data_IF_612400045977
#
_entry.id   IF_612400045977
#
_cell.length_a   1.000
_cell.length_b   1.000
_cell.length_c   1.000
_cell.angle_alpha   90.00
_cell.angle_beta   90.00
_cell.angle_gamma   90.00
#
_symmetry.space_group_name_H-M   'P 1'
#
loop_
_entity.id
_entity.type
_entity.pdbx_description
1 polymer ?
#
# COMPACT_ATOMS: atom_id res chain seq x y z
N UNK A 1 17.13 17.64 -7.36
CA UNK A 1 15.78 17.96 -8.26
C UNK A 1 14.74 17.39 -7.21
N UNK A 2 13.89 18.38 -7.42
CA UNK A 2 12.42 17.74 -7.38
C UNK A 2 11.81 16.59 -8.52
N UNK A 3 10.86 15.79 -8.00
CA UNK A 3 9.66 14.98 -8.92
C UNK A 3 8.55 16.04 -8.66
N UNK A 4 8.04 16.09 -10.15
CA UNK A 4 6.62 16.77 -9.90
C UNK A 4 5.37 15.71 -10.00
N UNK A 5 4.44 15.79 -9.31
CA UNK A 5 3.17 14.63 -9.37
C UNK A 5 3.00 14.12 -11.13
N UNK A 6 2.63 15.00 -12.14
CA UNK A 6 3.28 15.15 -13.57
C UNK A 6 3.84 13.68 -13.91
N UNK A 7 4.86 13.79 -13.70
CA UNK A 7 6.40 12.87 -13.87
C UNK A 7 6.48 11.76 -12.96
N UNK A 8 5.40 11.32 -12.81
CA UNK A 8 5.01 10.10 -11.42
C UNK A 8 4.14 9.65 -12.12
N UNK A 9 3.01 9.95 -12.57
CA UNK A 9 1.73 9.87 -13.42
C UNK A 9 2.60 9.78 -14.88
N UNK A 10 3.20 10.64 -15.65
CA UNK A 10 4.12 9.75 -16.77
C UNK A 10 5.01 8.10 -16.67
N UNK A 11 5.91 8.13 -15.48
CA UNK A 11 6.22 7.14 -14.85
C UNK A 11 5.64 5.75 -15.13
N UNK A 12 4.24 6.00 -13.68
CA UNK A 12 3.22 4.98 -13.95
C UNK A 12 2.53 4.31 -15.26
N UNK A 13 2.45 5.54 -15.99
CA UNK A 13 1.85 5.17 -17.66
C UNK A 13 3.06 3.83 -18.44
N UNK A 14 4.35 5.20 -18.89
CA UNK A 14 5.22 3.92 -19.11
C UNK A 14 5.78 2.70 -18.23
N UNK A 15 5.10 2.14 -16.90
CA UNK A 15 5.11 1.46 -16.49
C UNK A 15 4.43 0.34 -16.71
N UNK A 16 3.29 0.52 -16.96
CA UNK A 16 1.92 -0.09 -17.73
C UNK A 16 0.69 -0.38 -16.76
N UNK A 17 0.93 0.78 -15.34
CA UNK A 17 0.05 1.20 -14.51
C UNK A 17 -0.76 1.68 -15.28
N UNK A 18 -2.48 1.40 -14.63
CA UNK A 18 -3.66 1.73 -14.89
C UNK A 18 -4.11 3.11 -13.33
N UNK A 19 -3.97 4.11 -13.66
CA UNK A 19 -4.24 4.98 -12.97
C UNK A 19 -5.26 5.88 -13.19
N UNK A 20 -5.92 6.58 -11.97
CA UNK A 20 -6.55 8.10 -11.97
C UNK A 20 -5.48 9.23 -11.32
N UNK A 21 -5.59 10.12 -11.86
CA UNK A 21 -4.81 11.55 -11.57
C UNK A 21 -5.93 12.35 -10.68
N UNK A 22 -5.39 12.85 -9.37
CA UNK A 22 -6.30 13.81 -8.53
C UNK A 22 -5.72 14.89 -8.35
N UNK A 23 -5.76 15.90 -8.75
CA UNK A 23 -5.31 17.21 -8.72
C UNK A 23 -5.70 18.06 -7.84
N UNK A 24 -6.65 17.71 -6.95
CA UNK A 24 -7.26 18.40 -5.86
C UNK A 24 -6.31 17.61 -4.58
N UNK A 25 -6.35 16.60 -4.50
CA UNK A 25 -5.73 15.79 -3.55
C UNK A 25 -4.22 15.50 -3.83
N UNK A 26 -3.38 15.54 -4.72
CA UNK A 26 -2.32 15.88 -5.35
C UNK A 26 -1.70 14.30 -5.46
N UNK A 27 -2.35 13.38 -5.62
CA UNK A 27 -2.20 11.94 -5.48
C UNK A 27 -2.72 11.12 -6.82
N UNK A 28 -2.39 9.86 -7.10
CA UNK A 28 -1.91 9.16 -8.01
C UNK A 28 -2.97 7.89 -7.30
N UNK A 29 -4.07 7.38 -7.96
CA UNK A 29 -4.54 6.25 -7.52
C UNK A 29 -3.81 5.11 -8.52
N UNK A 30 -3.70 4.17 -8.33
CA UNK A 30 -3.15 2.72 -9.01
C UNK A 30 -4.04 1.37 -8.55
N UNK A 31 -4.84 0.92 -9.27
CA UNK A 31 -5.91 0.21 -8.94
C UNK A 31 -5.30 -1.24 -9.77
N UNK A 32 -5.52 -2.01 -9.00
CA UNK A 32 -5.75 -3.80 -9.35
C UNK A 32 -6.80 -4.64 -8.55
N UNK A 33 -7.96 -5.17 -9.33
CA UNK A 33 -8.40 -6.30 -9.29
C UNK A 33 -8.42 -7.67 -9.84
N UNK A 34 -9.13 -8.20 -9.48
CA UNK A 34 -9.31 -9.71 -9.27
C UNK A 34 -7.73 -9.98 -8.50
N UNK A 35 -7.62 -10.06 -7.06
CA UNK A 35 -6.65 -9.66 -6.55
C UNK A 35 -7.10 -10.87 -5.23
N UNK A 36 -5.98 -11.54 -4.60
CA UNK A 36 -6.20 -12.38 -3.74
C UNK A 36 -6.24 -12.25 -2.64
N UNK A 37 -5.78 -10.45 -2.13
CA UNK A 37 -6.22 -9.63 -1.32
C UNK A 37 -7.97 -9.11 -1.37
N UNK A 38 -8.53 -9.25 0.17
CA UNK A 38 -9.81 -8.80 0.30
C UNK A 38 -9.87 -7.96 0.97
N UNK A 39 -10.29 -6.42 0.56
CA UNK A 39 -10.57 -5.09 1.05
C UNK A 39 -11.37 -5.48 1.77
N UNK A 40 -10.80 -4.67 2.95
CA UNK A 40 -11.85 -4.83 4.56
C UNK A 40 -12.86 -3.65 4.38
N UNK A 41 -12.79 -2.99 3.25
CA UNK A 41 -13.52 -1.67 3.19
C UNK A 41 -14.76 -1.90 2.53
N UNK A 42 -14.42 -2.36 1.15
CA UNK A 42 -15.34 -2.92 0.05
C UNK A 42 -15.76 -4.26 0.23
N UNK A 43 -14.77 -5.08 0.48
CA UNK A 43 -15.27 -6.19 0.80
C UNK A 43 -15.27 -7.39 -0.73
N UNK A 44 -14.37 -6.28 -1.69
CA UNK A 44 -13.91 -7.35 -3.07
C UNK A 44 -12.59 -6.89 -2.80
N UNK A 45 -12.09 -8.00 -3.91
CA UNK A 45 -10.84 -8.97 -4.46
C UNK A 45 -10.41 -7.51 -5.09
N UNK A 46 -9.87 -6.61 -4.25
CA UNK A 46 -9.00 -5.48 -5.00
C UNK A 46 -7.89 -4.81 -4.03
N UNK A 47 -7.69 -4.10 -4.70
CA UNK A 47 -6.03 -3.38 -4.25
C UNK A 47 -6.34 -1.86 -5.13
N UNK A 48 -6.11 -0.92 -3.85
CA UNK A 48 -5.59 0.64 -4.46
C UNK A 48 -4.40 1.28 -3.95
N UNK A 49 -3.68 1.30 -4.71
CA UNK A 49 -2.23 2.21 -4.11
C UNK A 49 -2.26 3.66 -4.33
N UNK A 50 -2.09 4.22 -3.47
CA UNK A 50 -1.94 5.58 -3.59
C UNK A 50 -0.15 5.52 -3.83
N UNK A 51 -0.32 6.65 -4.25
CA UNK A 51 0.83 7.69 -5.39
C UNK A 51 1.67 9.00 -4.82
N UNK A 52 1.96 8.99 -3.82
CA UNK A 52 2.20 10.66 -3.26
C UNK A 52 3.69 11.36 -3.50
N UNK A 53 3.80 12.75 -3.46
CA UNK A 53 4.92 12.95 -3.63
C UNK A 53 5.11 13.73 -1.96
N UNK A 54 6.09 13.33 -1.24
CA UNK A 54 6.11 14.16 0.14
C UNK A 54 7.44 14.80 -0.02
N UNK A 55 8.03 15.92 0.63
CA UNK A 55 9.10 16.57 1.06
C UNK A 55 9.25 17.76 -0.47
N UNK A 56 8.50 18.44 -0.85
CA UNK A 56 8.63 19.38 -2.23
C UNK A 56 8.66 18.39 -3.42
N UNK A 57 8.52 17.50 -3.44
CA UNK A 57 8.68 16.19 -4.38
C UNK A 57 10.24 15.58 -4.54
N UNK A 58 10.33 15.62 -3.07
CA UNK A 58 11.80 14.82 -2.75
C UNK A 58 11.92 13.63 -2.28
N UNK A 59 10.49 13.13 -1.67
CA UNK A 59 10.17 11.42 -1.26
C UNK A 59 8.81 11.49 -2.58
N UNK A 60 9.48 10.19 -2.58
CA UNK A 60 7.79 9.16 -3.03
C UNK A 60 7.41 8.61 -1.97
N UNK A 61 5.64 8.80 -1.61
CA UNK A 61 4.87 7.78 -0.50
C UNK A 61 4.51 6.66 -1.64
N UNK A 62 4.42 5.19 -1.54
CA UNK A 62 3.41 4.50 -2.41
C UNK A 62 2.56 3.51 -1.30
N UNK A 63 1.51 3.87 -1.18
CA UNK A 63 0.60 3.19 -0.06
C UNK A 63 -0.54 2.78 -0.14
N UNK A 64 -0.98 1.62 0.84
CA UNK A 64 -2.56 1.57 0.90
C UNK A 64 -2.80 1.69 2.06
N UNK A 65 -3.90 2.59 2.31
CA UNK A 65 -4.55 2.90 3.10
C UNK A 65 -5.27 1.68 3.60
N UNK A 66 -5.25 1.72 5.42
CA UNK A 66 -6.57 0.64 6.03
C UNK A 66 -6.57 -0.21 5.18
N UNK A 67 -5.69 -1.04 5.20
CA UNK A 67 -5.10 -2.49 4.72
C UNK A 67 -5.81 -3.31 5.68
N UNK A 68 -5.96 -3.20 6.78
CA UNK A 68 -6.56 -3.52 8.05
C UNK A 68 -6.99 -3.13 9.30
N UNK A 69 -7.96 -3.98 10.06
CA UNK A 69 -8.49 -2.96 10.78
C UNK A 69 -7.89 -3.68 11.96
N UNK A 70 -8.15 -3.26 13.25
CA UNK A 70 -7.32 -3.82 14.66
C UNK A 70 -8.25 -3.23 15.32
N UNK A 71 -9.49 -2.39 15.58
CA UNK A 71 -10.19 -1.63 16.58
C UNK A 71 -10.83 -2.89 17.15
N UNK A 72 -11.53 -3.88 16.89
CA UNK A 72 -11.97 -4.49 17.40
C UNK A 72 -10.99 -6.12 17.15
N UNK A 73 -9.63 -6.18 16.51
CA UNK A 73 -8.94 -7.38 16.94
C UNK A 73 -9.03 -7.66 18.35
N UNK A 74 -9.42 -9.31 18.54
CA UNK A 74 -9.03 -9.55 20.02
C UNK A 74 -7.17 -9.95 20.22
N UNK A 75 -6.73 -10.66 18.74
CA UNK A 75 -5.61 -11.26 19.01
C UNK A 75 -4.65 -9.80 18.51
N UNK A 76 -4.48 -8.60 18.57
CA UNK A 76 -3.53 -7.61 18.19
C UNK A 76 -2.37 -7.76 18.13
N UNK A 77 -2.09 -8.12 19.69
CA UNK A 77 -0.31 -8.11 19.68
C UNK A 77 0.03 -9.87 18.20
N UNK A 78 -0.59 -10.72 18.49
CA UNK A 78 -0.16 -11.48 17.22
C UNK A 78 -0.40 -11.15 15.63
N UNK A 79 -0.98 -9.95 15.09
CA UNK A 79 -1.31 -9.38 14.56
C UNK A 79 0.07 -8.28 14.32
N UNK A 80 0.41 -7.82 15.51
CA UNK A 80 1.46 -6.78 14.94
C UNK A 80 3.08 -7.71 15.00
N UNK A 81 2.94 -9.10 15.94
CA UNK A 81 4.05 -9.72 15.64
C UNK A 81 4.22 -10.47 14.10
N UNK A 82 2.92 -10.44 13.18
CA UNK A 82 3.15 -10.61 12.33
C UNK A 82 3.79 -9.80 11.02
N UNK A 83 3.32 -8.48 11.53
CA UNK A 83 3.39 -7.50 10.38
C UNK A 83 4.79 -6.93 10.52
N UNK A 84 5.74 -7.06 11.89
CA UNK A 84 6.65 -6.96 12.33
C UNK A 84 8.12 -8.37 11.28
N UNK A 85 7.75 -8.90 11.19
CA UNK A 85 7.73 -10.43 10.41
C UNK A 85 7.81 -9.95 8.93
N UNK A 86 6.67 -9.97 8.49
CA UNK A 86 6.81 -9.60 7.26
C UNK A 86 7.56 -8.19 7.07
N UNK A 87 7.25 -7.40 7.63
CA UNK A 87 8.56 -6.35 7.71
C UNK A 87 10.08 -6.57 7.49
N UNK A 88 10.58 -7.62 8.45
CA UNK A 88 11.50 -8.12 8.05
C UNK A 88 11.89 -9.08 6.61
N UNK A 89 11.37 -9.87 6.14
CA UNK A 89 11.33 -10.56 4.97
C UNK A 89 11.02 -9.77 4.06
N UNK A 90 9.86 -8.70 3.65
CA UNK A 90 10.04 -7.46 2.53
C UNK A 90 11.12 -6.54 2.53
N UNK A 91 11.78 -6.20 1.29
CA UNK A 91 12.51 -5.06 1.64
C UNK A 91 11.81 -3.76 1.03
N UNK A 92 12.11 -2.60 1.86
CA UNK A 92 11.35 -1.29 2.15
C UNK A 92 10.06 -1.01 2.50
N UNK A 93 9.17 -2.37 2.53
CA UNK A 93 7.51 -2.43 2.63
C UNK A 93 6.96 -2.60 4.59
N UNK A 94 6.59 -1.74 4.96
CA UNK A 94 6.50 -1.31 5.86
C UNK A 94 4.70 -1.46 6.51
N UNK A 95 4.61 -2.31 7.56
CA UNK A 95 2.80 -1.81 7.86
C UNK A 95 2.93 -0.77 9.18
N UNK A 96 2.09 0.45 8.85
CA UNK A 96 1.95 1.17 10.19
C UNK A 96 0.86 1.45 10.39
N UNK A 97 0.81 1.39 11.66
CA UNK A 97 -0.55 1.82 12.66
C UNK A 97 -0.87 2.58 13.47
N UNK A 98 -1.78 3.06 12.96
CA UNK A 98 -2.48 4.37 13.40
C UNK A 98 -3.71 3.75 14.72
N UNK A 99 -3.06 4.40 15.72
CA UNK A 99 -3.48 3.93 16.77
C UNK A 99 -5.20 5.15 17.47
N UNK A 100 -5.34 5.64 16.54
CA UNK A 100 -6.24 6.94 16.85
C UNK A 100 -7.58 5.76 16.05
N UNK A 101 -7.66 5.65 14.69
CA UNK A 101 -8.38 5.10 14.15
C UNK A 101 -8.26 3.48 14.44
N UNK A 102 -7.18 2.80 14.64
CA UNK A 102 -6.90 1.35 14.50
C UNK A 102 -6.85 0.65 13.69
N UNK A 103 -6.68 1.52 12.48
CA UNK A 103 -5.91 0.66 10.67
C UNK A 103 -4.81 0.84 10.80
N UNK A 104 -4.63 -0.05 10.16
CA UNK A 104 -3.08 -0.59 9.43
C UNK A 104 -3.00 -0.54 8.20
N UNK A 105 -1.58 0.48 7.83
CA UNK A 105 -1.63 1.18 6.35
C UNK A 105 -0.35 0.58 5.84
N UNK A 106 -0.34 -0.42 4.33
CA UNK A 106 1.00 -0.80 3.92
C UNK A 106 2.02 0.32 3.44
N UNK A 107 3.58 0.77 3.89
CA UNK A 107 3.80 2.33 2.97
C UNK A 107 5.17 1.61 2.79
N UNK A 108 5.56 2.20 1.35
CA UNK A 108 6.84 2.13 1.19
C UNK A 108 7.20 3.84 0.61
N UNK A 109 8.28 4.39 1.26
CA UNK A 109 8.95 5.20 0.80
C UNK A 109 10.23 5.57 0.07
N UNK A 110 10.22 6.48 -0.67
CA UNK A 110 11.49 6.18 -1.51
C UNK A 110 12.17 7.52 -1.69
N UNK A 111 13.23 8.05 -1.19
CA UNK A 111 14.01 8.96 -1.46
C UNK A 111 14.43 9.30 -2.74
N UNK A 112 13.64 10.25 -3.49
CA UNK A 112 14.22 10.98 -5.03
C UNK A 112 15.56 12.05 -4.82
N UNK A 113 15.70 12.76 -3.79
CA UNK A 113 17.13 13.96 -3.68
C UNK A 113 17.22 14.44 -4.78
N UNK A 114 18.58 13.57 -5.07
CA UNK A 114 19.28 14.59 -6.51
C UNK A 114 18.83 14.05 -7.40
N UNK A 115 18.28 12.83 -8.29
CA UNK A 115 17.53 12.45 -9.37
C UNK A 115 16.03 12.24 -9.51
N UNK A 116 15.63 11.42 -10.21
CA UNK A 116 14.16 11.01 -10.19
C UNK A 116 14.20 9.77 -10.07
N UNK A 117 12.76 9.02 -10.11
CA UNK A 117 12.47 7.89 -9.85
C UNK A 117 12.00 7.14 -11.49
N UNK A 118 13.05 6.24 -12.07
CA UNK A 118 12.23 5.69 -13.16
C UNK A 118 10.97 4.81 -13.30
N UNK A 119 10.32 4.77 -14.70
CA UNK A 119 9.21 3.96 -14.29
C UNK A 119 9.18 2.34 -13.98
N UNK A 120 11.08 1.97 -13.83
CA UNK A 120 10.82 0.88 -13.52
C UNK A 120 10.89 0.42 -12.28
N UNK A 121 11.39 2.07 -11.36
CA UNK A 121 11.67 1.57 -9.78
C UNK A 121 10.04 1.45 -9.53
N UNK A 122 9.23 2.58 -10.20
CA UNK A 122 8.04 2.68 -9.66
C UNK A 122 7.19 0.93 -9.51
N UNK A 123 7.11 0.60 -11.24
CA UNK A 123 6.23 -0.19 -11.42
C UNK A 123 6.91 -1.89 -10.71
N UNK A 124 8.29 -1.22 -10.21
CA UNK A 124 8.59 -2.26 -9.43
C UNK A 124 8.11 -2.38 -7.99
N UNK A 125 8.09 -1.13 -7.86
CA UNK A 125 7.68 -0.93 -6.04
C UNK A 125 5.72 -1.15 -5.92
N UNK A 126 5.04 -0.80 -6.83
CA UNK A 126 3.78 -1.36 -7.16
C UNK A 126 3.27 -2.44 -6.76
N UNK A 127 4.17 -2.87 -7.88
CA UNK A 127 4.27 -4.63 -7.77
C UNK A 127 4.71 -5.37 -6.71
N UNK A 128 5.83 -5.49 -6.28
CA UNK A 128 6.31 -5.93 -5.16
C UNK A 128 5.28 -5.64 -3.78
N UNK A 129 4.69 -4.63 -3.85
CA UNK A 129 3.51 -4.34 -2.96
C UNK A 129 2.28 -4.61 -3.05
N UNK A 130 1.92 -5.21 -4.08
CA UNK A 130 0.79 -6.28 -4.64
C UNK A 130 1.35 -7.76 -4.09
N UNK A 131 1.76 -8.10 -4.77
CA UNK A 131 2.63 -9.23 -4.70
C UNK A 131 2.58 -9.94 -3.57
N UNK A 132 3.36 -8.80 -2.67
CA UNK A 132 3.46 -9.04 -0.73
C UNK A 132 2.39 -9.33 -0.36
N UNK A 133 1.40 -8.05 -0.54
CA UNK A 133 0.11 -8.28 0.40
C UNK A 133 -0.49 -9.59 0.14
N UNK A 134 -0.83 -10.04 -1.41
CA UNK A 134 -1.58 -11.34 -1.44
C UNK A 134 -0.97 -12.04 -0.70
N UNK A 135 0.45 -12.54 -0.81
CA UNK A 135 1.38 -13.52 -0.51
C UNK A 135 0.88 -13.94 1.08
N UNK A 136 1.42 -12.39 1.78
CA UNK A 136 0.84 -12.61 3.56
C UNK A 136 -0.23 -12.58 3.67
N UNK A 137 -1.60 -11.87 3.11
CA UNK A 137 -2.97 -12.08 3.63
C UNK A 137 -2.91 -13.31 4.05
N UNK A 138 -3.10 -14.08 4.12
CA UNK A 138 -3.87 -15.35 4.61
C UNK A 138 -3.17 -15.63 5.93
N UNK A 139 -1.67 -15.10 6.24
CA UNK A 139 -1.38 -15.28 7.80
C UNK A 139 -1.40 -14.25 8.21
N UNK A 140 -1.75 -12.75 7.49
CA UNK A 140 -2.34 -11.80 8.81
C UNK A 140 -3.72 -12.24 9.17
N UNK A 141 -4.41 -12.68 7.99
CA UNK A 141 -5.95 -12.98 8.73
C UNK A 141 -6.21 -14.07 9.73
N UNK A 142 -5.12 -15.43 9.30
CA UNK A 142 -4.91 -15.81 10.39
C UNK A 142 -4.35 -15.61 12.27
N UNK A 143 -3.45 -14.95 11.93
CA UNK A 143 -2.82 -14.34 13.08
C UNK A 143 -3.97 -13.35 13.58
N UNK A 144 -4.61 -12.58 12.71
CA UNK A 144 -5.71 -12.02 13.46
C UNK A 144 -6.91 -12.49 14.11
N UNK A 145 -7.23 -13.91 13.29
CA UNK A 145 -8.49 -14.71 13.91
C UNK A 145 -8.23 -15.60 14.71
N UNK A 146 -7.14 -16.09 14.91
CA UNK A 146 -6.41 -17.13 15.95
C UNK A 146 -5.13 -16.56 17.13
N UNK A 147 -4.47 -15.93 16.78
CA UNK A 147 -3.38 -16.04 17.22
C UNK A 147 -2.24 -16.37 16.83
N UNK A 148 -2.32 -17.17 15.96
CA UNK A 148 -1.02 -18.03 15.55
C UNK A 148 -0.32 -16.73 14.08
N UNK A 149 0.92 -17.18 14.62
CA UNK A 149 1.95 -16.45 13.43
C UNK A 149 2.82 -17.64 12.74
N UNK A 150 2.28 -18.67 11.93
CA UNK A 150 3.58 -19.38 11.60
C UNK A 150 3.23 -18.91 9.83
N UNK A 151 4.85 -18.67 9.45
CA UNK A 151 5.79 -18.34 8.42
C UNK A 151 6.01 -19.36 7.73
N UNK A 152 5.94 -20.86 8.59
CA UNK A 152 6.78 -22.01 8.26
C UNK A 152 5.95 -22.96 6.68
N UNK A 153 5.06 -22.11 6.20
CA UNK A 153 3.88 -22.90 5.30
C UNK A 153 4.67 -22.04 3.86
N UNK A 154 5.10 -20.58 4.41
CA UNK A 154 5.23 -19.37 3.39
C UNK A 154 6.66 -19.21 3.30
N UNK A 155 7.59 -20.01 3.27
CA UNK A 155 8.91 -20.10 2.80
C UNK A 155 9.29 -21.18 1.15
N UNK A 156 7.96 -21.57 0.68
CA UNK A 156 7.79 -22.16 -0.49
C UNK A 156 7.07 -21.50 -1.47
N UNK A 157 7.79 -20.24 -2.15
CA UNK A 157 7.93 -20.01 -3.65
C UNK A 157 8.59 -18.77 -4.05
N UNK A 158 9.51 -18.74 -4.33
CA UNK A 158 10.38 -18.09 -4.97
C UNK A 158 9.85 -18.55 -6.58
N UNK A 159 8.63 -18.08 -7.15
CA UNK A 159 8.16 -18.61 -8.13
C UNK A 159 7.43 -17.18 -8.62
N UNK A 160 8.51 -16.78 -9.83
CA UNK A 160 8.32 -15.60 -10.84
C UNK A 160 6.64 -15.81 -11.39
N UNK A 161 5.47 -15.13 -10.51
CA UNK A 161 4.32 -15.11 -11.00
C UNK A 161 4.10 -13.41 -11.69
N UNK A 162 4.39 -13.59 -13.23
CA UNK A 162 3.51 -12.16 -13.45
C UNK A 162 2.30 -12.00 -13.50
N UNK A 163 1.80 -11.26 -12.77
CA UNK A 163 -0.03 -11.12 -12.38
C UNK A 163 -0.33 -10.04 -13.60
N UNK A 164 -0.99 -11.03 -14.68
CA UNK A 164 -2.25 -10.29 -15.60
C UNK A 164 -3.24 -10.19 -14.40
N UNK A 165 -3.54 -8.70 -14.14
CA UNK A 165 -3.94 -8.34 -13.27
C UNK A 165 -4.92 -7.02 -13.25
N UNK A 166 -5.18 -6.66 -14.39
CA UNK A 166 -5.33 -4.99 -14.97
C UNK A 166 -6.81 -5.11 -15.95
N UNK A 167 -7.87 -5.16 -15.43
CA UNK A 167 -9.20 -5.02 -16.16
C UNK A 167 -10.21 -4.63 -15.17
N UNK A 168 -9.90 -3.73 -14.03
CA UNK A 168 -11.03 -2.85 -13.52
C UNK A 168 -10.68 -1.47 -13.23
N UNK A 169 -11.44 -0.43 -13.13
CA UNK A 169 -11.05 0.82 -12.87
C UNK A 169 -10.51 1.05 -11.62
N UNK A 170 -9.89 2.01 -10.95
CA UNK A 170 -9.64 2.31 -9.39
C UNK A 170 -10.68 2.36 -8.89
N UNK A 171 -10.97 2.17 -7.71
CA UNK A 171 -11.95 2.42 -6.62
C UNK A 171 -12.09 4.31 -6.63
N UNK A 172 -13.46 4.34 -5.58
CA UNK A 172 -13.96 5.97 -5.79
C UNK A 172 -12.94 6.46 -4.80
N UNK A 173 -12.18 7.67 -4.95
CA UNK A 173 -12.10 8.48 -4.16
C UNK A 173 -12.49 8.48 -2.64
N UNK A 174 -13.97 8.56 -3.17
CA UNK A 174 -15.04 8.35 -1.72
C UNK A 174 -14.62 7.18 -0.70
N UNK A 175 -14.62 6.49 -1.17
CA UNK A 175 -14.14 4.76 -0.47
C UNK A 175 -12.29 5.02 -0.02
N UNK A 176 -11.45 5.93 -0.68
CA UNK A 176 -10.47 5.68 -0.24
C UNK A 176 -10.54 6.85 1.12
N UNK A 177 -11.24 7.85 1.10
CA UNK A 177 -11.27 9.01 1.80
C UNK A 177 -12.16 8.13 3.36
N UNK A 178 -13.00 7.48 2.96
CA UNK A 178 -13.45 6.44 3.76
C UNK A 178 -12.54 5.55 4.83
N UNK A 179 -11.77 4.85 4.21
CA UNK A 179 -10.98 3.72 4.58
C UNK A 179 -10.01 4.35 5.06
N UNK A 180 -9.00 5.40 4.92
CA UNK A 180 -8.41 6.27 5.58
C UNK A 180 -9.42 6.87 6.81
N UNK A 181 -10.35 6.44 6.94
CA UNK A 181 -10.47 7.23 8.72
C UNK A 181 -11.06 9.28 8.25
N UNK A 182 -11.88 9.40 6.79
CA UNK A 182 -12.25 10.16 6.65
C UNK A 182 -11.26 11.23 6.07
N UNK A 183 -11.54 12.59 5.61
CA UNK A 183 -10.57 13.28 4.83
C UNK A 183 -9.20 13.43 5.75
N UNK A 184 -9.79 13.58 7.22
CA UNK A 184 -8.81 13.79 8.39
C UNK A 184 -7.76 13.04 8.69
N UNK A 185 -8.02 11.60 8.44
CA UNK A 185 -7.00 10.72 8.44
C UNK A 185 -6.48 10.29 7.26
N UNK A 186 -7.00 10.94 6.08
CA UNK A 186 -6.38 10.91 5.05
C UNK A 186 -5.00 12.01 4.96
N UNK A 187 -5.27 13.45 5.45
CA UNK A 187 -4.90 14.27 5.58
C UNK A 187 -3.87 14.48 7.12
N UNK A 188 -3.88 13.76 7.64
CA UNK A 188 -3.46 13.33 8.47
C UNK A 188 -1.84 11.97 8.03
N UNK A 189 -2.13 10.83 7.18
CA UNK A 189 -1.03 10.27 6.39
C UNK A 189 -0.89 11.18 5.87
N UNK A 190 -1.10 12.38 5.04
CA UNK A 190 -0.68 13.02 4.54
C UNK A 190 0.68 14.37 4.91
N UNK A 191 0.19 14.46 6.23
CA UNK A 191 0.85 15.39 7.19
C UNK A 191 1.86 14.87 7.77
N UNK A 192 1.62 13.39 8.31
CA UNK A 192 2.58 12.91 8.77
C UNK A 192 3.81 12.16 8.25
N UNK A 193 3.21 12.31 6.41
CA UNK A 193 4.10 12.13 4.81
C UNK A 193 5.18 13.29 4.92
N UNK A 194 5.31 14.21 5.85
CA UNK A 194 6.18 15.38 5.86
C UNK A 194 7.38 15.68 6.99
N UNK A 195 7.21 14.53 7.56
CA UNK A 195 7.91 14.28 8.93
C UNK A 195 9.29 13.75 8.53
N UNK A 196 10.55 14.71 8.49
CA UNK A 196 11.63 14.54 8.81
C UNK A 196 11.97 16.07 9.75
#
# INVERSE_FOLDING_TARGET
MSMTLSEVAAAAMVAGLRYRYDETLGMILVGFGETGFRDPNTGEHSIVIVLMLGDDGRTLQVFLPACYDLSECEHREAAFSCFLQICYRTSLLQFEYDADSGHVHYVCELPIEDGKLTAAQIGRVVSQMVHALEYFDPIVQRSMATGETDFDDADVDDGDDEGEGADRPPLELADLIRAAGGVEGLRRLLSDAGRV
#
